data_IF_227993973529
#
_entry.id   IF_227993973529
#
_cell.length_a   1.000
_cell.length_b   1.000
_cell.length_c   1.000
_cell.angle_alpha   90.00
_cell.angle_beta   90.00
_cell.angle_gamma   90.00
#
_symmetry.space_group_name_H-M   'P 1'
#
loop_
_entity.id
_entity.type
_entity.pdbx_description
1 polymer ?
#
# COMPACT_ATOMS: atom_id res chain seq x y z
N UNK A 1 -15.79 -19.25 22.61
CA UNK A 1 -15.08 -18.18 22.85
C UNK A 1 -13.21 -18.51 22.13
N UNK A 2 -13.34 -17.73 20.98
CA UNK A 2 -12.47 -17.16 20.07
C UNK A 2 -11.20 -16.73 20.64
N UNK A 3 -10.12 -17.08 21.16
CA UNK A 3 -9.28 -16.51 22.23
C UNK A 3 -8.46 -15.72 20.91
N UNK A 4 -8.01 -14.51 21.32
CA UNK A 4 -6.89 -13.15 20.48
C UNK A 4 -5.34 -13.76 21.13
N UNK A 5 -5.12 -14.88 21.86
CA UNK A 5 -3.93 -15.21 22.38
C UNK A 5 -3.19 -15.68 21.55
N UNK A 6 -3.53 -16.42 20.32
CA UNK A 6 -2.70 -16.69 19.18
C UNK A 6 -2.08 -15.24 17.95
N UNK A 7 -1.99 -14.62 18.45
CA UNK A 7 -2.02 -12.77 17.82
C UNK A 7 -0.70 -12.79 18.51
N UNK A 8 -0.49 -12.63 19.52
CA UNK A 8 1.22 -12.49 20.54
C UNK A 8 2.14 -13.57 19.19
N UNK A 9 1.96 -13.75 18.42
CA UNK A 9 3.22 -14.92 18.15
C UNK A 9 3.99 -13.42 16.88
N UNK A 10 4.96 -13.02 17.27
CA UNK A 10 5.72 -12.17 16.43
C UNK A 10 5.60 -12.60 15.05
N UNK A 11 5.54 -11.97 14.37
CA UNK A 11 5.72 -11.83 12.81
C UNK A 11 7.45 -12.29 12.37
N UNK A 12 7.83 -13.38 12.58
CA UNK A 12 9.39 -13.61 11.96
C UNK A 12 9.09 -13.49 10.51
N UNK A 13 10.08 -12.78 10.21
CA UNK A 13 10.46 -12.45 8.95
C UNK A 13 11.36 -13.23 8.54
N UNK A 14 11.55 -14.45 7.73
CA UNK A 14 12.81 -14.66 7.19
C UNK A 14 12.87 -14.88 5.98
N UNK A 15 14.11 -14.82 5.36
CA UNK A 15 14.50 -15.21 3.91
C UNK A 15 14.84 -16.85 3.98
N UNK A 16 13.56 -17.67 2.90
CA UNK A 16 13.99 -19.07 3.31
C UNK A 16 15.18 -19.32 2.30
N UNK A 17 16.31 -20.04 2.36
CA UNK A 17 17.07 -20.45 2.16
C UNK A 17 16.87 -21.36 0.95
N UNK A 18 17.80 -21.21 -0.24
CA UNK A 18 17.38 -22.21 -1.27
C UNK A 18 16.63 -23.37 -0.59
N UNK A 19 15.91 -24.10 -1.57
CA UNK A 19 15.80 -25.50 -1.46
C UNK A 19 14.37 -25.66 -0.22
N UNK A 20 14.13 -24.43 0.71
CA UNK A 20 12.88 -24.50 1.64
C UNK A 20 11.82 -24.71 1.13
N UNK A 21 10.89 -25.75 1.00
CA UNK A 21 9.82 -25.87 1.05
C UNK A 21 9.16 -24.64 1.42
N UNK A 22 8.27 -23.76 -0.10
CA UNK A 22 7.49 -22.46 0.60
C UNK A 22 6.00 -23.47 0.24
N UNK A 23 4.94 -22.53 1.05
CA UNK A 23 3.32 -23.36 0.63
C UNK A 23 2.85 -23.15 -0.36
N UNK A 24 2.28 -24.12 -0.47
CA UNK A 24 1.57 -24.54 -1.92
C UNK A 24 1.02 -23.00 -2.44
N UNK A 25 0.26 -22.42 -1.84
CA UNK A 25 -0.14 -21.58 -2.18
C UNK A 25 0.34 -20.33 -1.84
N UNK A 26 1.50 -19.70 -1.87
CA UNK A 26 1.99 -19.09 -2.27
C UNK A 26 3.80 -18.96 -3.61
N UNK A 27 3.38 -20.43 -3.87
CA UNK A 27 4.39 -20.56 -5.04
C UNK A 27 3.98 -19.97 -6.13
N UNK A 28 2.86 -19.93 -6.69
CA UNK A 28 2.08 -19.00 -7.89
C UNK A 28 2.70 -17.24 -7.49
N UNK A 29 2.14 -17.06 -6.38
CA UNK A 29 3.06 -15.15 -6.83
C UNK A 29 4.26 -15.26 -6.34
N UNK A 30 4.99 -16.20 -5.96
CA UNK A 30 6.74 -16.11 -6.05
C UNK A 30 7.06 -16.92 -7.42
N UNK A 31 6.14 -17.78 -8.71
CA UNK A 31 7.12 -17.59 -9.56
C UNK A 31 6.61 -16.01 -10.97
N UNK A 32 5.55 -15.66 -10.11
CA UNK A 32 4.72 -14.59 -11.09
C UNK A 32 5.94 -13.37 -10.35
N UNK A 33 6.39 -13.23 -9.36
CA UNK A 33 6.81 -11.86 -8.83
C UNK A 33 8.65 -12.51 -9.30
N UNK A 34 9.11 -13.46 -10.00
CA UNK A 34 10.59 -14.07 -10.30
C UNK A 34 10.36 -13.58 -11.63
N UNK A 35 9.44 -13.69 -12.51
CA UNK A 35 9.45 -13.30 -13.55
C UNK A 35 8.72 -11.96 -14.21
N UNK A 36 8.61 -11.32 -12.97
CA UNK A 36 8.30 -9.53 -13.06
C UNK A 36 10.10 -9.22 -12.99
N UNK A 37 10.90 -9.70 -11.96
CA UNK A 37 12.23 -9.65 -11.64
C UNK A 37 13.07 -9.92 -12.81
N UNK A 38 12.97 -10.99 -13.59
CA UNK A 38 13.82 -11.18 -15.07
C UNK A 38 12.80 -10.34 -16.21
N UNK A 39 12.11 -9.25 -15.55
CA UNK A 39 11.27 -8.64 -16.86
C UNK A 39 10.90 -9.30 -18.15
N UNK A 40 10.40 -10.58 -17.63
CA UNK A 40 9.35 -11.63 -18.61
C UNK A 40 8.10 -11.17 -18.81
N UNK A 41 7.63 -10.93 -20.06
CA UNK A 41 6.40 -10.94 -20.44
C UNK A 41 5.74 -9.45 -19.84
N UNK A 42 6.11 -8.48 -19.51
CA UNK A 42 5.62 -7.61 -18.93
C UNK A 42 5.16 -6.74 -20.05
N UNK A 43 5.33 -6.60 -20.72
CA UNK A 43 4.53 -5.74 -22.12
C UNK A 43 3.64 -6.14 -23.32
N UNK A 44 2.60 -5.55 -23.40
CA UNK A 44 1.89 -6.00 -24.46
C UNK A 44 2.65 -5.55 -25.56
N UNK A 45 2.04 -6.93 -26.82
CA UNK A 45 3.06 -6.30 -27.90
C UNK A 45 2.25 -5.32 -28.75
N UNK A 46 1.41 -5.46 -28.50
CA UNK A 46 0.61 -4.08 -29.09
C UNK A 46 1.60 -2.77 -29.09
N UNK A 47 2.24 -2.88 -27.46
CA UNK A 47 2.82 -1.56 -27.74
C UNK A 47 4.59 -1.72 -28.12
N UNK A 48 4.96 -2.70 -29.15
CA UNK A 48 6.19 -2.53 -29.69
C UNK A 48 6.11 -1.57 -31.32
N UNK A 49 5.35 -0.63 -31.48
CA UNK A 49 4.95 -0.29 -32.54
C UNK A 49 4.91 1.52 -31.74
N UNK A 50 4.90 1.52 -30.68
CA UNK A 50 5.00 2.69 -30.18
C UNK A 50 6.20 2.99 -29.74
N UNK A 51 6.47 4.42 -30.02
CA UNK A 51 7.38 5.67 -29.97
C UNK A 51 8.54 5.44 -28.79
N UNK A 52 7.28 5.06 -27.59
CA UNK A 52 8.54 4.73 -26.15
C UNK A 52 9.24 3.61 -26.37
N UNK A 53 8.85 2.73 -26.92
CA UNK A 53 9.72 1.43 -27.32
C UNK A 53 10.75 1.32 -28.77
N UNK A 54 10.10 1.82 -29.97
CA UNK A 54 11.22 2.19 -30.67
C UNK A 54 12.32 2.52 -30.55
N UNK A 55 13.47 1.67 -30.68
CA UNK A 55 15.47 1.89 -30.35
C UNK A 55 15.55 1.77 -29.22
N UNK A 56 14.69 1.62 -28.40
CA UNK A 56 15.04 1.40 -27.14
C UNK A 56 15.54 -0.07 -26.56
N UNK A 57 17.06 -0.09 -26.33
CA UNK A 57 17.95 -1.09 -26.47
C UNK A 57 17.39 -1.80 -24.86
N UNK A 58 17.18 -0.96 -24.09
CA UNK A 58 17.07 -1.66 -22.48
C UNK A 58 15.63 -2.92 -22.94
N UNK A 59 14.46 -2.65 -23.82
CA UNK A 59 14.04 -3.25 -23.82
C UNK A 59 14.38 -4.58 -24.65
N UNK A 60 14.31 -5.88 -23.38
CA UNK A 60 14.46 -7.33 -24.52
C UNK A 60 13.14 -7.84 -24.94
N UNK A 61 13.38 -8.87 -26.14
CA UNK A 61 12.52 -9.65 -26.60
C UNK A 61 12.06 -10.05 -25.93
N UNK A 62 12.51 -10.83 -24.32
CA UNK A 62 11.46 -11.62 -23.47
C UNK A 62 11.00 -10.50 -22.70
N UNK A 63 11.35 -9.57 -22.64
CA UNK A 63 9.92 -8.35 -21.81
C UNK A 63 8.60 -8.15 -22.67
N UNK A 64 8.24 -8.77 -24.05
CA UNK A 64 7.31 -8.81 -24.70
C UNK A 64 6.13 -9.71 -24.49
N UNK A 65 5.08 -9.44 -24.12
CA UNK A 65 4.31 -10.53 -23.82
C UNK A 65 4.34 -11.43 -25.34
N UNK A 66 3.66 -12.94 -25.50
CA UNK A 66 4.46 -13.68 -26.64
C UNK A 66 3.26 -13.48 -27.79
N UNK A 67 3.24 -13.54 -29.07
CA UNK A 67 2.39 -13.02 -30.32
C UNK A 67 1.16 -14.13 -30.18
N UNK A 68 1.32 -15.36 -29.79
CA UNK A 68 0.39 -16.26 -29.46
C UNK A 68 -0.45 -15.92 -28.68
N UNK A 69 -0.35 -14.86 -27.44
CA UNK A 69 -1.14 -14.15 -26.60
C UNK A 69 -2.19 -12.83 -27.66
N UNK A 70 -1.48 -12.82 -28.42
CA UNK A 70 -1.75 -11.16 -29.25
C UNK A 70 -2.81 -11.53 -30.07
N UNK A 71 -2.92 -12.71 -31.03
CA UNK A 71 -4.05 -12.97 -31.84
C UNK A 71 -5.45 -12.46 -31.55
N UNK A 72 -5.49 -12.96 -29.93
CA UNK A 72 -7.29 -12.61 -29.39
C UNK A 72 -7.87 -10.86 -29.09
N UNK A 73 -6.17 -10.31 -29.07
CA UNK A 73 -7.34 -9.03 -29.10
C UNK A 73 -8.31 -8.32 -29.75
N UNK A 74 -9.22 -7.97 -29.59
CA UNK A 74 -10.17 -7.08 -30.15
C UNK A 74 -9.42 -5.47 -30.39
N UNK A 75 -9.79 -4.63 -31.03
CA UNK A 75 -9.57 -3.39 -31.71
C UNK A 75 -9.33 -2.71 -29.95
N UNK A 76 -10.60 -2.57 -29.33
CA UNK A 76 -11.09 -1.72 -28.09
C UNK A 76 -9.83 -2.73 -26.55
N UNK A 77 -9.48 -3.95 -26.89
CA UNK A 77 -8.44 -3.86 -25.87
C UNK A 77 -7.68 -3.27 -26.31
N UNK A 78 -6.99 -3.04 -27.37
CA UNK A 78 -5.82 -2.60 -27.82
C UNK A 78 -5.95 -0.90 -27.46
N UNK A 79 -6.86 -0.58 -27.69
CA UNK A 79 -7.21 1.22 -27.25
C UNK A 79 -6.82 1.26 -26.19
N UNK A 80 -7.51 -0.24 -25.03
CA UNK A 80 -7.51 0.31 -23.65
C UNK A 80 -5.87 -0.21 -23.07
N UNK A 81 -5.21 -0.95 -23.95
CA UNK A 81 -3.80 -0.51 -23.70
C UNK A 81 -2.61 0.30 -23.68
N UNK A 82 -3.38 1.03 -24.72
CA UNK A 82 -2.51 2.06 -25.09
C UNK A 82 -3.07 3.26 -23.91
N UNK A 83 -4.19 3.71 -23.98
CA UNK A 83 -4.65 4.13 -22.77
C UNK A 83 -4.26 4.48 -21.61
N UNK A 84 -3.46 2.79 -21.74
CA UNK A 84 -3.47 2.50 -20.29
C UNK A 84 -2.05 3.31 -19.33
N UNK A 85 -0.70 2.68 -21.25
CA UNK A 85 0.33 3.33 -21.61
C UNK A 85 0.36 4.69 -20.94
N UNK A 86 -0.15 5.89 -21.52
CA UNK A 86 -0.60 6.50 -21.40
C UNK A 86 -0.25 7.59 -20.21
N UNK A 87 -1.17 6.93 -19.72
CA UNK A 87 -1.86 6.94 -17.86
C UNK A 87 0.01 6.76 -17.62
N UNK A 88 0.07 6.07 -17.68
CA UNK A 88 1.93 5.27 -16.77
C UNK A 88 2.64 6.22 -17.23
N UNK A 89 2.76 6.96 -18.77
CA UNK A 89 3.65 7.79 -19.12
C UNK A 89 3.44 9.18 -18.58
N UNK A 90 2.38 9.36 -18.30
CA UNK A 90 1.43 10.56 -17.08
C UNK A 90 2.64 10.48 -15.65
N UNK A 91 2.41 9.59 -15.01
CA UNK A 91 2.36 9.33 -13.84
C UNK A 91 4.61 9.29 -13.73
N UNK A 92 4.72 9.01 -15.12
CA UNK A 92 6.43 8.69 -15.10
C UNK A 92 7.23 10.26 -14.98
N UNK A 93 6.14 11.07 -16.04
CA UNK A 93 6.90 12.75 -16.01
C UNK A 93 6.37 13.29 -15.37
N UNK A 94 4.88 13.25 -14.28
CA UNK A 94 4.58 13.99 -13.10
C UNK A 94 6.27 13.47 -11.44
N UNK A 95 6.65 12.10 -11.74
CA UNK A 95 6.88 11.98 -10.89
C UNK A 95 8.64 12.03 -11.15
N UNK A 96 9.05 12.77 -12.61
CA UNK A 96 10.42 13.15 -12.59
C UNK A 96 10.70 14.48 -12.64
N UNK A 97 9.21 15.29 -12.57
CA UNK A 97 8.92 17.01 -12.83
C UNK A 97 8.94 16.78 -11.24
N UNK A 98 8.20 16.14 -10.04
CA UNK A 98 8.89 16.35 -8.78
C UNK A 98 9.80 15.89 -8.14
N UNK A 99 10.83 15.28 -9.32
CA UNK A 99 12.24 15.39 -8.41
C UNK A 99 12.71 15.96 -9.02
N UNK A 100 12.45 16.62 -10.19
CA UNK A 100 13.35 17.39 -10.29
C UNK A 100 13.01 19.09 -9.37
N UNK A 101 12.15 19.54 -8.92
CA UNK A 101 11.30 20.28 -8.52
C UNK A 101 11.55 20.29 -6.95
N UNK A 102 12.13 19.19 -6.50
CA UNK A 102 12.33 18.88 -4.78
C UNK A 102 10.86 19.06 -4.16
N UNK A 103 9.73 18.51 -4.55
CA UNK A 103 8.50 18.50 -3.84
C UNK A 103 8.76 17.95 -2.76
N UNK A 104 7.78 18.47 -1.43
CA UNK A 104 7.62 17.94 -0.37
C UNK A 104 6.86 16.68 -0.76
N UNK A 105 6.96 15.60 0.51
CA UNK A 105 6.61 14.69 0.39
C UNK A 105 4.64 14.05 0.08
N UNK A 106 4.26 15.24 0.77
CA UNK A 106 2.98 15.34 0.50
C UNK A 106 2.40 15.84 -1.04
N UNK A 107 3.29 16.81 -1.43
CA UNK A 107 2.92 17.18 -3.02
C UNK A 107 3.57 15.80 -3.88
N UNK A 108 4.67 14.78 -3.57
CA UNK A 108 4.94 13.79 -3.80
C UNK A 108 3.33 12.53 -3.42
N UNK A 109 2.93 12.44 -2.83
CA UNK A 109 1.35 11.71 -2.27
C UNK A 109 0.09 11.97 -3.07
N UNK A 110 0.33 13.19 -3.15
CA UNK A 110 -1.01 14.18 -4.06
C UNK A 110 -0.79 13.88 -5.79
N UNK A 111 0.57 14.09 -6.11
CA UNK A 111 0.68 13.74 -7.75
C UNK A 111 1.00 12.56 -8.31
N UNK A 112 1.62 11.39 -7.46
CA UNK A 112 2.57 10.66 -7.85
C UNK A 112 1.63 9.38 -7.45
N UNK A 113 1.56 9.15 -6.06
CA UNK A 113 1.52 8.03 -5.34
C UNK A 113 0.00 7.57 -5.27
N UNK A 114 -0.71 8.69 -5.09
CA UNK A 114 -2.02 8.48 -5.36
C UNK A 114 -2.64 8.13 -6.75
N UNK A 115 -2.13 8.72 -7.79
CA UNK A 115 -2.62 8.06 -9.20
C UNK A 115 -1.94 7.01 -9.31
N UNK A 116 -0.96 6.91 -8.91
CA UNK A 116 -0.24 4.93 -9.46
C UNK A 116 -1.14 4.12 -8.67
N UNK A 117 -1.47 4.48 -7.21
CA UNK A 117 -2.47 3.75 -6.42
C UNK A 117 -3.59 3.09 -6.94
N UNK A 118 -4.28 4.42 -7.02
CA UNK A 118 -5.47 4.45 -7.85
C UNK A 118 -5.83 4.16 -9.09
N UNK A 119 -4.78 3.60 -10.33
CA UNK A 119 -4.83 3.04 -11.19
C UNK A 119 -4.10 1.58 -11.18
N UNK A 120 -3.56 1.23 -10.38
CA UNK A 120 -3.62 -0.38 -10.19
C UNK A 120 -4.98 -0.74 -9.31
N UNK A 121 -5.29 -0.16 -8.30
CA UNK A 121 -6.78 -0.29 -7.78
C UNK A 121 -7.63 -0.47 -8.24
N UNK A 122 -8.07 0.30 -9.32
CA UNK A 122 -9.17 0.10 -9.89
C UNK A 122 -9.28 -0.59 -11.35
N UNK A 123 -8.58 -0.82 -11.75
CA UNK A 123 -8.02 -1.91 -12.99
C UNK A 123 -8.20 -3.14 -12.49
N UNK A 124 -7.39 -3.87 -11.09
CA UNK A 124 -7.27 -5.15 -11.44
C UNK A 124 -8.39 -5.08 -9.78
N UNK A 125 -8.34 -4.95 -9.24
CA UNK A 125 -8.76 -5.51 -8.32
C UNK A 125 -10.46 -4.62 -7.32
N UNK A 126 -11.30 -5.23 -8.01
CA UNK A 126 -13.25 -5.18 -7.77
C UNK A 126 -13.47 -5.05 -6.19
N UNK A 127 -12.60 -5.69 -5.16
CA UNK A 127 -12.90 -6.00 -3.54
C UNK A 127 -12.02 -4.89 -3.07
N UNK A 128 -10.60 -4.06 -3.60
CA UNK A 128 -9.71 -3.56 -3.07
C UNK A 128 -9.46 -2.19 -3.07
N UNK A 129 -9.38 -1.30 -2.58
CA UNK A 129 -9.91 0.42 -2.56
C UNK A 129 -8.30 1.12 -1.88
N UNK A 130 -7.60 2.26 -2.49
CA UNK A 130 -6.74 2.45 -1.68
C UNK A 130 -7.59 3.79 -1.64
N UNK A 131 -7.31 4.29 0.00
CA UNK A 131 -7.19 5.11 0.63
C UNK A 131 -6.21 6.14 1.28
N UNK A 132 -6.44 7.09 0.93
CA UNK A 132 -5.58 8.48 1.98
C UNK A 132 -5.87 9.20 3.40
N UNK A 133 -5.11 8.22 4.38
CA UNK A 133 -5.28 8.05 5.58
C UNK A 133 -4.26 9.18 6.70
N UNK A 134 -3.68 10.02 5.67
CA UNK A 134 -2.60 10.84 6.12
C UNK A 134 -3.28 11.80 7.35
N UNK A 135 -4.81 12.21 7.08
CA UNK A 135 -5.46 12.80 8.40
C UNK A 135 -5.91 12.09 9.14
N UNK A 136 -6.53 10.65 9.08
CA UNK A 136 -6.98 9.73 10.35
C UNK A 136 -5.90 9.52 11.56
N UNK A 137 -6.27 9.55 12.39
CA UNK A 137 -5.64 9.08 14.20
C UNK A 137 -5.97 7.88 14.62
N UNK A 138 -5.11 7.43 15.07
CA UNK A 138 -5.20 6.47 16.13
C UNK A 138 -5.89 6.36 17.24
N UNK A 139 -6.56 5.75 17.33
CA UNK A 139 -7.36 5.67 18.96
C UNK A 139 -6.23 5.97 19.70
N UNK A 140 -6.69 7.00 20.87
CA UNK A 140 -5.78 6.77 22.33
C UNK A 140 -6.83 5.92 23.12
N UNK A 141 -5.58 4.63 23.54
CA UNK A 141 -5.90 3.86 24.13
C UNK A 141 -5.35 4.69 25.56
N UNK A 142 -6.28 4.51 26.51
CA UNK A 142 -6.21 5.37 27.76
C UNK A 142 -5.06 4.39 28.62
N UNK A 143 -4.24 4.02 28.67
CA UNK A 143 -3.78 2.53 29.48
C UNK A 143 -2.92 3.98 30.67
N UNK A 144 -2.94 3.29 31.57
CA UNK A 144 -2.05 4.37 32.70
C UNK A 144 -0.80 4.56 32.34
N UNK A 145 -0.24 3.52 31.57
CA UNK A 145 0.97 3.98 31.18
C UNK A 145 1.47 4.98 30.45
N UNK A 146 0.45 5.49 29.68
CA UNK A 146 0.38 6.74 29.26
C UNK A 146 0.12 7.92 29.96
N UNK A 147 0.15 7.94 31.09
CA UNK A 147 -0.08 8.97 31.86
C UNK A 147 1.08 9.09 32.65
N UNK A 148 1.53 8.04 33.25
CA UNK A 148 3.20 7.47 33.34
C UNK A 148 4.23 8.88 33.00
N UNK A 149 4.05 8.22 31.32
CA UNK A 149 5.34 9.10 30.59
C UNK A 149 4.95 10.65 30.45
N UNK A 150 3.64 10.96 30.53
CA UNK A 150 3.50 12.49 30.69
C UNK A 150 3.94 12.84 31.60
N UNK A 151 3.74 12.50 32.93
CA UNK A 151 3.76 12.76 34.51
C UNK A 151 5.40 13.09 34.86
N UNK A 152 6.51 12.19 34.37
CA UNK A 152 7.55 12.37 33.96
C UNK A 152 8.60 13.41 33.33
N UNK A 153 7.70 14.33 32.50
CA UNK A 153 8.24 15.44 31.60
C UNK A 153 8.24 16.59 32.34
N UNK A 154 7.47 16.95 33.47
CA UNK A 154 7.60 18.11 34.06
C UNK A 154 8.78 18.59 34.96
N UNK A 155 10.21 18.81 34.16
CA UNK A 155 11.20 19.66 34.04
C UNK A 155 12.04 19.49 33.12
N UNK A 156 11.94 20.06 31.77
CA UNK A 156 13.31 19.80 30.59
C UNK A 156 12.14 21.04 29.63
N UNK A 157 13.07 21.79 29.50
CA UNK A 157 12.59 23.15 28.61
C UNK A 157 12.99 22.86 27.56
N UNK A 158 12.12 22.32 25.99
CA UNK A 158 12.45 23.00 24.26
C UNK A 158 13.27 22.11 24.13
N UNK A 159 12.57 20.79 22.96
CA UNK A 159 12.49 20.05 21.80
C UNK A 159 11.76 19.05 21.77
N UNK A 160 10.65 18.46 22.18
CA UNK A 160 9.82 17.19 22.29
C UNK A 160 8.44 17.01 21.80
N UNK A 161 8.08 18.54 21.70
CA UNK A 161 6.42 18.85 21.37
C UNK A 161 6.16 17.87 19.84
N UNK A 162 7.36 17.52 18.84
CA UNK A 162 6.90 17.12 17.78
C UNK A 162 7.31 15.71 17.84
N UNK A 163 7.81 14.83 18.85
CA UNK A 163 7.63 13.18 18.74
C UNK A 163 6.38 13.14 19.68
N UNK A 164 5.98 13.75 20.02
CA UNK A 164 4.55 13.26 20.70
C UNK A 164 3.39 13.68 20.06
N UNK A 165 3.65 14.46 18.89
CA UNK A 165 2.34 14.57 17.62
C UNK A 165 2.41 13.59 16.81
N UNK A 166 3.60 12.51 16.45
CA UNK A 166 3.96 12.01 15.55
C UNK A 166 3.46 10.29 16.00
N UNK A 167 2.83 10.24 17.36
CA UNK A 167 2.87 9.00 17.61
C UNK A 167 1.13 8.76 17.54
N UNK A 168 0.39 10.04 17.57
CA UNK A 168 -1.35 9.81 16.80
C UNK A 168 -1.12 9.78 15.05
N UNK A 169 -0.25 10.17 14.51
CA UNK A 169 -0.28 10.07 13.05
C UNK A 169 -0.34 8.76 12.14
N UNK A 170 -1.35 8.51 11.38
CA UNK A 170 -1.35 7.57 10.46
C UNK A 170 -0.33 7.60 9.77
N UNK A 171 -0.11 6.80 8.65
CA UNK A 171 0.71 6.34 7.67
C UNK A 171 0.11 6.57 6.28
N UNK A 172 0.74 7.21 5.56
CA UNK A 172 0.28 8.07 4.97
C UNK A 172 -1.08 7.26 3.70
N UNK A 173 -1.09 5.97 3.19
CA UNK A 173 -2.34 4.96 2.52
C UNK A 173 -2.55 3.70 3.16
N UNK A 174 -3.33 3.60 2.61
CA UNK A 174 -4.01 1.74 3.26
C UNK A 174 -4.85 1.64 2.02
N UNK A 175 -4.70 0.10 1.58
CA UNK A 175 -5.70 -0.66 0.82
C UNK A 175 -7.00 -1.76 1.89
N UNK A 176 -7.79 -0.69 1.55
CA UNK A 176 -8.90 -1.64 2.05
C UNK A 176 -10.21 -2.59 1.40
N UNK A 177 -10.13 -3.37 2.29
CA UNK A 177 -11.48 -4.47 1.27
C UNK A 177 -12.55 -4.24 1.73
N UNK A 178 -13.39 -3.93 0.69
CA UNK A 178 -15.06 -4.07 0.40
C UNK A 178 -15.49 -5.37 1.16
N UNK A 179 -15.99 -5.25 2.53
CA UNK A 179 -16.33 -6.71 2.86
C UNK A 179 -17.60 -7.36 1.85
N UNK A 180 -17.80 -8.84 1.96
CA UNK A 180 -18.97 -9.23 1.59
C UNK A 180 -20.23 -8.68 2.29
N UNK A 181 -21.34 -8.97 1.94
CA UNK A 181 -22.64 -8.64 2.98
C UNK A 181 -22.68 -9.60 4.03
N UNK A 182 -22.12 -11.04 4.50
CA UNK A 182 -21.97 -11.71 4.82
C UNK A 182 -21.04 -10.88 6.34
N UNK A 183 -19.82 -10.71 5.71
CA UNK A 183 -18.42 -10.37 6.50
C UNK A 183 -18.72 -8.81 6.79
N UNK A 184 -19.47 -8.16 6.49
CA UNK A 184 -19.87 -6.60 6.59
C UNK A 184 -21.00 -7.01 7.94
N UNK A 185 -21.89 -7.95 7.92
CA UNK A 185 -23.09 -7.82 8.77
C UNK A 185 -21.82 -8.55 10.41
N UNK A 186 -21.23 -9.71 10.12
CA UNK A 186 -20.59 -9.48 11.29
C UNK A 186 -19.35 -8.76 11.98
N UNK A 187 -19.12 -7.64 10.89
CA UNK A 187 -18.36 -6.58 11.41
C UNK A 187 -19.38 -5.48 12.35
N UNK A 188 -20.24 -5.25 11.62
CA UNK A 188 -20.91 -4.27 11.98
C UNK A 188 -21.90 -5.21 13.61
N UNK A 189 -22.30 -6.22 13.71
CA UNK A 189 -22.53 -6.69 14.70
C UNK A 189 -21.69 -6.91 15.91
N UNK A 190 -20.20 -6.82 15.49
CA UNK A 190 -18.92 -7.08 16.62
C UNK A 190 -18.91 -5.38 16.90
N UNK A 191 -19.06 -4.50 15.82
CA UNK A 191 -19.11 -3.05 16.67
C UNK A 191 -19.81 -2.70 17.27
N UNK A 192 -21.43 -3.13 17.38
CA UNK A 192 -22.54 -2.86 18.21
C UNK A 192 -22.10 -3.18 19.81
N UNK A 193 -21.37 -4.59 19.97
CA UNK A 193 -20.87 -4.62 21.00
C UNK A 193 -19.88 -3.72 21.76
N UNK A 194 -19.08 -2.83 20.91
CA UNK A 194 -18.14 -2.47 21.36
C UNK A 194 -18.47 -0.97 21.86
N UNK A 195 -17.52 -0.79 23.43
CA UNK A 195 -17.69 0.80 23.72
C UNK A 195 -17.49 1.30 22.62
N UNK A 196 -17.92 2.79 22.87
CA UNK A 196 -18.07 3.77 21.36
C UNK A 196 -16.63 3.89 21.29
N UNK A 197 -15.63 4.52 21.96
CA UNK A 197 -14.61 4.83 22.39
C UNK A 197 -13.18 3.51 21.41
N UNK A 198 -13.91 2.85 21.47
CA UNK A 198 -12.80 1.61 20.55
C UNK A 198 -13.63 1.31 19.98
N UNK A 199 -15.00 0.98 19.11
CA UNK A 199 -15.52 0.91 18.11
C UNK A 199 -15.21 0.89 17.14
N UNK A 200 -14.02 0.32 16.66
CA UNK A 200 -13.79 0.05 15.21
C UNK A 200 -12.72 -1.38 14.90
N UNK A 201 -12.63 -2.04 13.85
CA UNK A 201 -11.75 -3.16 13.49
C UNK A 201 -10.34 -2.38 13.11
N UNK A 202 -10.05 -1.80 13.42
CA UNK A 202 -9.05 -0.97 12.88
C UNK A 202 -8.46 -0.35 14.31
N UNK A 203 -7.06 0.84 13.74
CA UNK A 203 -6.74 1.59 14.72
C UNK A 203 -7.17 2.85 14.82
N UNK A 204 -8.51 2.87 14.07
CA UNK A 204 -8.73 4.33 13.84
C UNK A 204 -10.01 4.37 13.68
N UNK A 205 -10.86 5.31 14.16
CA UNK A 205 -12.52 5.15 13.96
C UNK A 205 -12.72 6.33 12.98
N UNK A 206 -11.55 6.83 11.88
CA UNK A 206 -12.09 7.45 10.60
C UNK A 206 -12.86 6.21 9.90
N UNK A 207 -13.98 6.75 9.56
CA UNK A 207 -15.19 5.45 9.12
C UNK A 207 -14.95 4.83 8.43
N UNK A 208 -14.02 5.20 6.97
CA UNK A 208 -13.97 4.06 6.16
C UNK A 208 -12.75 2.77 6.45
N UNK A 209 -11.99 2.99 7.47
CA UNK A 209 -11.09 2.08 8.26
C UNK A 209 -12.06 1.40 9.72
N UNK A 210 -13.14 2.50 10.23
CA UNK A 210 -13.75 1.60 11.09
C UNK A 210 -14.47 0.49 11.34
N UNK A 211 -15.14 0.38 9.66
CA UNK A 211 -15.96 -0.74 9.20
C UNK A 211 -15.32 -1.72 8.26
N UNK A 212 -14.03 -1.06 7.46
CA UNK A 212 -13.30 -2.17 6.42
C UNK A 212 -12.37 -2.73 6.92
N UNK A 213 -11.74 -3.94 6.93
CA UNK A 213 -10.30 -4.45 6.98
C UNK A 213 -9.54 -3.45 6.22
N UNK A 214 -8.39 -3.64 6.83
CA UNK A 214 -7.36 -2.54 5.82
C UNK A 214 -6.26 -3.66 6.00
N UNK A 215 -5.52 -4.70 5.23
CA UNK A 215 -4.88 -4.89 5.69
C UNK A 215 -3.37 -5.02 5.48
N UNK A 216 -3.19 -3.58 4.46
CA UNK A 216 -1.81 -3.27 3.78
C UNK A 216 -1.82 -1.74 4.09
N UNK A 217 -0.76 -1.76 5.00
CA UNK A 217 -0.71 0.26 5.23
C UNK A 217 1.00 0.40 4.68
N UNK A 218 0.89 1.31 3.79
CA UNK A 218 1.66 2.02 3.20
C UNK A 218 2.07 3.49 3.35
N UNK A 219 3.58 3.70 4.19
CA UNK A 219 4.28 5.00 4.38
C UNK A 219 4.88 5.29 3.17
N UNK A 220 5.13 6.23 2.58
CA UNK A 220 6.15 6.51 1.79
C UNK A 220 6.81 7.77 2.13
N UNK A 221 8.45 7.73 1.68
CA UNK A 221 8.81 8.93 2.33
C UNK A 221 9.94 9.12 1.73
N UNK A 222 10.05 10.39 1.30
CA UNK A 222 11.65 10.98 0.48
C UNK A 222 12.61 10.02 0.97
N UNK A 223 14.04 10.52 -0.29
CA UNK A 223 14.98 9.41 -0.20
C UNK A 223 15.66 10.33 1.13
N UNK A 224 15.49 11.79 1.72
CA UNK A 224 15.51 12.34 2.91
C UNK A 224 15.61 12.24 4.31
N UNK A 225 14.29 11.42 4.42
CA UNK A 225 13.09 10.29 5.35
C UNK A 225 14.10 8.85 5.90
N UNK A 226 14.40 8.47 7.00
CA UNK A 226 14.65 7.87 8.18
C UNK A 226 13.86 6.31 7.81
N UNK A 227 14.70 5.41 7.67
CA UNK A 227 13.55 4.10 7.75
C UNK A 227 13.04 3.76 9.28
N UNK A 228 13.84 4.64 10.15
CA UNK A 228 13.68 4.38 12.07
C UNK A 228 12.30 4.99 11.91
N UNK A 229 11.67 6.17 11.27
CA UNK A 229 10.71 6.86 11.71
C UNK A 229 9.59 6.32 10.38
N UNK A 230 9.52 5.72 9.83
CA UNK A 230 8.58 5.14 9.32
C UNK A 230 8.15 3.32 9.69
N UNK A 231 9.46 2.43 10.19
CA UNK A 231 9.10 1.63 11.04
C UNK A 231 8.04 1.96 12.70
N UNK A 232 8.32 3.16 13.00
CA UNK A 232 7.49 3.15 14.25
C UNK A 232 6.35 3.72 13.75
N UNK A 233 6.08 4.48 12.42
CA UNK A 233 4.66 4.63 11.88
C UNK A 233 3.39 3.43 11.87
N UNK A 234 4.55 2.51 11.65
CA UNK A 234 3.57 0.85 10.88
C UNK A 234 3.71 0.07 12.30
N UNK A 235 4.34 0.42 13.40
CA UNK A 235 4.16 -0.04 14.37
C UNK A 235 5.23 -1.25 14.39
N UNK A 236 6.36 -1.65 13.43
CA UNK A 236 7.11 -2.62 13.30
C UNK A 236 8.58 -2.38 13.78
#
# INVERSE_FOLDING_TARGET
>A
MASLRGLEVPVEFFTPAPGVAIPADIMELREALSAVEAKESLLPAVLRSHPDFQGNARVRRQTWLSDDDVETWSAAEGDAVLQNHERLRDIVDESRESAETHRSEAAWNSHVHSHLLKHVTRRHMQHLKFEDITSARIIEQTSAAAASLAASNTSGRGLTAASATSAHKMVNFTLVVHPSSVLQTLIDQFLKGEPWETQSINQTRYELLRTRPAPIFIETRTVSGTKENANVQLGI
#
